data_IF_828423384903
#
_entry.id   IF_828423384903
#
_cell.length_a   1.000
_cell.length_b   1.000
_cell.length_c   1.000
_cell.angle_alpha   90.00
_cell.angle_beta   90.00
_cell.angle_gamma   90.00
#
_symmetry.space_group_name_H-M   'P 1'
#
loop_
_entity.id
_entity.type
_entity.pdbx_description
1 polymer ?
#
# COMPACT_ATOMS: atom_id res chain seq x y z
N UNK A 1 -0.54 -19.84 1.99
CA UNK A 1 0.44 -18.53 1.18
C UNK A 1 -0.61 -17.99 0.31
N UNK A 2 -0.56 -16.53 0.51
CA UNK A 2 -0.95 -16.13 -0.73
C UNK A 2 0.32 -15.52 -2.13
N UNK A 3 -0.86 -16.76 -2.73
CA UNK A 3 -0.55 -17.41 -4.39
C UNK A 3 -0.84 -16.13 -5.22
N UNK A 4 -0.79 -15.01 -5.24
CA UNK A 4 -0.66 -14.17 -5.97
C UNK A 4 -0.01 -14.11 -7.35
N UNK A 5 -0.45 -13.81 -8.70
CA UNK A 5 0.37 -13.57 -9.77
C UNK A 5 0.93 -11.84 -9.64
N UNK A 6 0.13 -11.00 -8.93
CA UNK A 6 0.39 -9.86 -8.53
C UNK A 6 1.24 -9.78 -7.14
N UNK A 7 2.64 -8.73 -7.23
CA UNK A 7 3.48 -8.55 -6.74
C UNK A 7 3.16 -6.85 -6.33
N UNK A 8 2.56 -5.99 -6.71
CA UNK A 8 2.61 -4.72 -6.24
C UNK A 8 1.15 -4.66 -5.67
N UNK A 9 1.34 -4.23 -4.39
CA UNK A 9 0.40 -3.88 -3.70
C UNK A 9 -0.09 -2.29 -3.70
N UNK A 10 -0.98 -1.34 -3.78
CA UNK A 10 -0.94 -0.02 -3.55
C UNK A 10 -1.55 -0.24 -2.04
N UNK A 11 -1.90 0.94 -1.85
CA UNK A 11 -2.66 1.66 -0.56
C UNK A 11 -3.90 2.54 -1.15
N UNK A 12 -4.91 1.64 -0.04
CA UNK A 12 -6.12 1.92 -0.54
C UNK A 12 -6.50 3.20 0.60
N UNK A 13 -6.11 3.86 1.43
CA UNK A 13 -6.32 4.97 2.49
C UNK A 13 -5.19 5.71 2.74
N UNK A 14 -4.67 6.00 1.93
CA UNK A 14 -4.10 7.35 1.39
C UNK A 14 -4.81 8.44 1.26
N UNK A 15 -4.02 9.73 0.64
CA UNK A 15 -4.49 10.80 0.42
C UNK A 15 -5.17 9.98 -1.48
N UNK A 16 -4.20 9.86 -2.01
CA UNK A 16 -4.09 9.28 -3.64
C UNK A 16 -5.00 7.69 -3.44
N UNK A 17 -4.80 7.21 -3.16
CA UNK A 17 -5.37 5.73 -2.93
C UNK A 17 -7.38 5.80 -2.55
N UNK A 18 -7.13 7.03 -2.01
CA UNK A 18 -8.56 7.30 -1.61
C UNK A 18 -9.54 8.29 -2.80
N UNK A 19 -8.63 8.28 -3.97
CA UNK A 19 -9.30 9.13 -5.52
C UNK A 19 -9.88 7.98 -6.17
N UNK A 20 -9.88 6.49 -5.73
CA UNK A 20 -10.21 5.44 -6.26
C UNK A 20 -11.14 4.73 -5.20
N UNK A 21 -12.20 3.95 -5.82
CA UNK A 21 -13.55 3.23 -5.22
C UNK A 21 -12.54 1.63 -5.42
N UNK A 22 -13.37 0.84 -4.60
CA UNK A 22 -12.81 -0.47 -4.69
C UNK A 22 -12.83 -0.82 -6.00
N UNK A 23 -13.81 -0.35 -6.70
CA UNK A 23 -14.33 -0.63 -7.69
C UNK A 23 -13.29 -0.29 -8.86
N UNK A 24 -12.34 0.61 -9.09
CA UNK A 24 -11.73 1.34 -9.85
C UNK A 24 -10.44 0.57 -9.47
N UNK A 25 -10.16 -0.07 -8.27
CA UNK A 25 -8.88 -0.93 -8.06
C UNK A 25 -8.99 -2.00 -9.23
N UNK A 26 -10.07 -3.07 -9.00
CA UNK A 26 -10.54 -3.98 -9.53
C UNK A 26 -10.66 -4.12 -10.96
N UNK A 27 -11.15 -3.11 -11.64
CA UNK A 27 -11.15 -2.89 -12.87
C UNK A 27 -10.00 -2.71 -13.19
N UNK A 28 -9.09 -2.29 -12.76
CA UNK A 28 -7.57 -2.53 -13.25
C UNK A 28 -6.72 -3.99 -12.89
N UNK A 29 -7.72 -5.00 -12.33
CA UNK A 29 -6.97 -6.08 -12.08
C UNK A 29 -6.50 -6.30 -10.60
N UNK A 30 -6.58 -5.43 -9.68
CA UNK A 30 -5.68 -5.54 -8.27
C UNK A 30 -6.45 -6.52 -7.69
N UNK A 31 -6.15 -7.27 -7.21
CA UNK A 31 -6.52 -8.61 -6.47
C UNK A 31 -5.84 -8.60 -5.07
N UNK A 32 -4.96 -7.30 -4.62
CA UNK A 32 -4.32 -7.10 -3.09
C UNK A 32 -3.72 -5.99 -3.19
N UNK A 33 -4.23 -5.26 -2.17
CA UNK A 33 -4.20 -4.22 -1.84
C UNK A 33 -3.76 -3.97 0.30
N UNK A 34 -3.49 -2.31 0.38
CA UNK A 34 -3.22 -2.30 1.71
C UNK A 34 -3.82 -1.36 2.42
N UNK A 35 -3.55 -1.49 3.47
CA UNK A 35 -4.71 0.09 4.23
C UNK A 35 -3.50 0.61 5.30
N UNK A 36 -3.15 1.52 5.67
CA UNK A 36 -1.92 1.70 6.60
C UNK A 36 -3.66 1.88 7.99
N UNK A 37 -3.00 1.10 9.41
CA UNK A 37 -3.49 1.14 10.39
C UNK A 37 -3.74 2.29 10.82
N UNK A 38 -2.42 3.32 10.70
CA UNK A 38 -2.46 4.42 11.24
C UNK A 38 -3.69 5.36 10.81
N UNK A 39 -3.70 5.65 9.71
CA UNK A 39 -4.71 6.48 9.05
C UNK A 39 -6.28 5.95 8.86
N UNK A 40 -6.37 4.67 9.36
CA UNK A 40 -7.71 4.14 9.15
C UNK A 40 -8.23 4.43 10.96
N UNK A 41 -7.29 4.37 11.91
CA UNK A 41 -7.73 4.79 13.60
C UNK A 41 -7.85 6.46 12.94
N UNK A 42 -7.10 7.24 12.30
CA UNK A 42 -7.71 8.59 12.12
C UNK A 42 -9.31 8.39 11.84
N UNK A 43 -9.04 8.28 10.34
CA UNK A 43 -10.24 7.79 9.57
C UNK A 43 -10.58 6.52 8.77
N UNK A 44 -11.63 5.90 9.42
CA UNK A 44 -13.13 6.35 10.06
C UNK A 44 -12.66 6.38 11.42
N UNK A 45 -11.41 6.42 11.70
CA UNK A 45 -12.02 5.85 13.39
C UNK A 45 -11.70 5.05 13.98
N UNK A 46 -11.30 5.03 15.14
CA UNK A 46 -11.26 3.55 16.38
C UNK A 46 -12.50 3.04 16.56
N UNK A 47 -13.85 3.97 16.81
CA UNK A 47 -14.86 3.80 17.20
C UNK A 47 -15.99 3.12 16.10
N UNK A 48 -15.32 3.17 14.59
CA UNK A 48 -16.01 2.82 14.04
C UNK A 48 -15.69 2.07 13.98
N UNK A 49 -14.30 1.13 13.37
CA UNK A 49 -14.06 0.40 13.34
C UNK A 49 -13.93 -1.12 13.88
N UNK A 50 -14.00 -0.76 15.36
CA UNK A 50 -14.40 -1.65 16.34
C UNK A 50 -15.92 -2.18 15.96
N UNK A 51 -16.85 -1.40 15.42
CA UNK A 51 -17.98 -2.18 14.98
C UNK A 51 -18.33 -2.93 13.65
N UNK A 52 -17.36 -2.71 13.32
CA UNK A 52 -17.93 -3.22 11.47
C UNK A 52 -17.57 -4.57 11.55
N UNK A 53 -18.48 -5.27 11.03
CA UNK A 53 -18.35 -6.51 11.52
C UNK A 53 -17.51 -7.42 10.10
N UNK A 54 -17.54 -6.98 9.12
CA UNK A 54 -16.75 -7.27 7.99
C UNK A 54 -16.16 -5.53 7.33
N UNK A 55 -14.96 -5.58 7.85
CA UNK A 55 -14.32 -4.48 6.88
C UNK A 55 -14.31 -4.67 5.69
N UNK A 56 -13.86 -5.68 5.02
CA UNK A 56 -13.83 -5.82 3.29
C UNK A 56 -14.68 -5.37 2.95
N UNK A 57 -16.12 -5.73 3.32
CA UNK A 57 -17.63 -5.59 2.83
C UNK A 57 -17.51 -4.16 2.93
N UNK A 58 -17.30 -3.37 4.10
CA UNK A 58 -17.43 -1.99 4.64
C UNK A 58 -16.78 -0.89 3.30
N UNK A 59 -15.48 -1.43 2.65
CA UNK A 59 -15.05 -0.69 1.70
C UNK A 59 -15.53 -1.58 0.62
N UNK A 60 -16.09 -2.25 0.27
CA UNK A 60 -16.44 -2.88 -0.83
C UNK A 60 -15.24 -3.63 -1.52
N UNK A 61 -14.41 -4.50 -0.95
CA UNK A 61 -13.19 -4.82 -1.47
C UNK A 61 -13.48 -6.59 -1.54
N UNK A 62 -13.05 -7.14 -2.67
CA UNK A 62 -13.70 -8.77 -2.67
C UNK A 62 -12.52 -9.01 -2.83
N UNK A 63 -11.14 -8.45 -2.79
CA UNK A 63 -9.49 -8.63 -2.93
C UNK A 63 -9.10 -9.42 -1.98
N UNK A 64 -8.13 -9.21 -1.47
CA UNK A 64 -7.06 -9.50 -0.60
C UNK A 64 -6.82 -8.38 0.25
N UNK A 65 -6.90 -8.01 1.67
CA UNK A 65 -6.25 -7.14 2.33
C UNK A 65 -5.33 -7.55 3.04
N UNK A 66 -4.30 -6.54 3.05
CA UNK A 66 -2.89 -6.35 3.88
C UNK A 66 -3.46 -5.35 4.55
N UNK A 67 -2.68 -5.12 6.18
CA UNK A 67 -2.65 -4.32 7.22
C UNK A 67 -1.72 -3.75 7.33
N UNK A 68 -0.86 -2.44 7.14
CA UNK A 68 0.18 -1.80 7.37
C UNK A 68 0.06 -1.19 8.69
N UNK A 69 0.61 -1.72 9.68
CA UNK A 69 0.43 -1.30 11.41
C UNK A 69 1.92 -1.12 11.74
N UNK A 70 2.74 -0.99 11.16
CA UNK A 70 4.30 -1.23 10.97
C UNK A 70 4.46 0.51 11.48
N UNK A 71 3.90 1.25 11.24
CA UNK A 71 4.03 2.93 11.27
C UNK A 71 3.39 3.17 12.95
N UNK A 72 2.62 2.38 13.56
CA UNK A 72 2.36 2.81 14.78
C UNK A 72 3.47 2.21 15.72
N UNK A 73 3.61 2.90 16.94
CA UNK A 73 4.57 3.21 18.15
C UNK A 73 3.91 3.01 19.52
N UNK A 74 4.51 2.16 19.87
CA UNK A 74 3.78 2.40 21.77
C UNK A 74 4.69 2.87 22.64
N UNK A 75 4.30 3.49 23.27
CA UNK A 75 5.63 3.57 24.62
C UNK A 75 5.99 2.60 25.67
N UNK A 76 6.70 2.63 26.71
CA UNK A 76 7.42 1.84 27.60
C UNK A 76 6.28 1.12 28.14
N UNK A 77 5.00 1.77 28.59
CA UNK A 77 4.07 0.97 29.01
C UNK A 77 2.79 0.62 27.98
N UNK A 78 3.50 0.09 26.36
CA UNK A 78 2.44 -0.50 25.61
C UNK A 78 1.47 0.02 25.68
N UNK A 79 1.31 1.55 25.61
CA UNK A 79 -0.22 2.68 24.79
C UNK A 79 0.80 3.01 23.32
N UNK A 80 0.00 3.12 22.30
CA UNK A 80 0.29 3.87 21.19
C UNK A 80 -0.65 4.70 21.00
N UNK A 81 -0.33 6.15 20.71
CA UNK A 81 -0.75 7.65 21.03
C UNK A 81 -0.77 7.94 19.33
N UNK A 82 -2.02 8.64 18.60
CA UNK A 82 -2.34 8.84 17.50
C UNK A 82 -2.84 10.17 18.18
N UNK A 83 -2.57 11.80 17.31
CA UNK A 83 -2.59 12.59 17.36
C UNK A 83 -3.32 12.90 15.72
N UNK A 84 -4.51 13.64 15.76
CA UNK A 84 -5.17 13.47 14.93
C UNK A 84 -5.09 14.87 14.22
N UNK A 85 -4.72 14.94 13.31
CA UNK A 85 -3.94 16.43 12.36
C UNK A 85 -5.22 16.95 12.23
N UNK A 86 -6.36 16.67 11.96
CA UNK A 86 -7.89 17.52 11.88
C UNK A 86 -7.96 18.30 12.64
N UNK A 87 -8.27 17.66 13.50
CA UNK A 87 -9.03 18.23 15.00
C UNK A 87 -8.39 18.76 16.41
N UNK A 88 -6.94 17.43 16.35
CA UNK A 88 -5.97 17.49 17.36
C UNK A 88 -6.40 16.47 18.55
N UNK A 89 -7.73 15.91 18.10
CA UNK A 89 -7.82 14.87 19.28
C UNK A 89 -6.66 13.86 19.24
N UNK A 90 -6.96 12.54 20.85
CA UNK A 90 -5.64 11.99 21.00
C UNK A 90 -6.51 10.54 20.45
N UNK A 91 -5.73 9.55 20.07
CA UNK A 91 -6.55 8.39 19.96
C UNK A 91 -5.75 7.91 20.37
N UNK A 92 -6.01 7.02 21.87
CA UNK A 92 -5.21 5.87 22.53
C UNK A 92 -5.68 4.86 22.55
N UNK A 93 -4.69 3.41 22.00
CA UNK A 93 -4.82 2.45 22.32
C UNK A 93 -3.80 1.17 23.12
N UNK A 94 -3.94 0.57 23.97
CA UNK A 94 -3.10 -0.68 24.53
C UNK A 94 -2.46 -1.52 22.99
N UNK A 95 -1.56 -1.88 23.57
CA UNK A 95 -1.03 -3.06 22.89
C UNK A 95 -2.15 -4.62 22.76
N UNK A 96 -2.98 -4.74 23.72
CA UNK A 96 -3.92 -5.71 23.93
C UNK A 96 -5.14 -5.35 22.75
N UNK A 97 -5.71 -3.79 23.26
CA UNK A 97 -6.47 -3.63 21.97
C UNK A 97 -5.98 -3.17 20.49
N UNK A 98 -4.91 -2.83 20.34
CA UNK A 98 -4.48 -2.89 18.99
C UNK A 98 -4.63 -4.25 18.24
N UNK A 99 -4.13 -5.43 19.21
CA UNK A 99 -4.54 -6.18 18.52
C UNK A 99 -5.40 -7.17 18.32
N UNK A 100 -6.18 -6.55 19.62
CA UNK A 100 -7.79 -7.30 18.88
C UNK A 100 -8.36 -6.32 17.64
N UNK A 101 -8.30 -5.15 17.76
CA UNK A 101 -8.45 -4.34 16.31
C UNK A 101 -8.26 -5.19 15.08
N UNK A 102 -6.98 -5.61 15.22
CA UNK A 102 -5.97 -6.52 14.06
C UNK A 102 -7.02 -7.67 13.92
N UNK A 103 -7.30 -8.79 14.47
CA UNK A 103 -8.11 -9.58 14.87
C UNK A 103 -9.43 -9.38 14.37
N UNK A 104 -9.59 -8.59 14.90
CA UNK A 104 -11.04 -8.50 14.44
C UNK A 104 -11.25 -7.82 13.18
N UNK A 105 -10.46 -7.26 12.73
CA UNK A 105 -10.37 -6.34 10.60
C UNK A 105 -10.40 -7.39 10.19
N UNK A 106 -9.75 -9.05 10.41
CA UNK A 106 -9.19 -9.93 10.06
C UNK A 106 -8.75 -10.08 8.67
N UNK A 107 -7.80 -8.91 8.55
CA UNK A 107 -6.71 -8.70 7.12
C UNK A 107 -6.06 -10.56 6.72
N UNK A 108 -5.54 -10.52 5.61
CA UNK A 108 -5.02 -11.50 4.83
C UNK A 108 -3.59 -11.71 5.77
N UNK A 109 -3.20 -10.32 5.95
CA UNK A 109 -1.82 -10.56 6.29
C UNK A 109 -1.67 -9.14 7.04
N UNK A 110 -0.75 -9.28 8.02
CA UNK A 110 -0.36 -7.52 8.56
C UNK A 110 1.21 -7.04 8.88
N UNK A 111 1.61 -5.90 8.61
CA UNK A 111 3.23 -5.53 9.26
C UNK A 111 2.68 -5.14 10.46
N UNK A 112 3.38 -5.88 11.27
CA UNK A 112 3.30 -6.20 12.85
C UNK A 112 4.62 -4.72 13.44
N UNK A 113 4.01 -3.53 14.49
CA UNK A 113 4.86 -2.85 14.58
C UNK A 113 5.73 -3.41 15.47
N UNK A 114 7.27 -3.07 15.14
CA UNK A 114 8.62 -3.40 16.04
C UNK A 114 8.23 -3.18 17.63
N UNK A 115 7.52 -2.37 18.15
CA UNK A 115 7.63 -2.04 19.63
C UNK A 115 6.25 -2.73 20.08
N UNK A 116 4.91 -3.15 19.69
CA UNK A 116 4.30 -4.30 19.53
C UNK A 116 4.73 -5.24 20.62
N UNK A 117 5.66 -6.24 18.84
CA UNK A 117 6.33 -7.33 18.76
C UNK A 117 7.11 -7.54 19.83
N UNK A 118 8.30 -6.34 19.96
CA UNK A 118 9.11 -6.98 21.79
C UNK A 118 8.46 -6.34 22.91
N UNK A 119 7.52 -5.53 22.88
CA UNK A 119 6.72 -5.54 24.11
C UNK A 119 5.83 -5.62 24.80
N UNK A 120 5.12 -6.65 24.05
CA UNK A 120 3.76 -7.33 24.66
C UNK A 120 4.11 -8.59 24.45
N UNK A 121 4.06 -9.55 25.45
CA UNK A 121 4.55 -10.79 26.04
C UNK A 121 3.26 -11.80 25.18
N UNK A 122 2.10 -11.22 25.25
CA UNK A 122 1.21 -12.50 25.04
C UNK A 122 0.07 -11.87 24.11
N UNK A 123 0.99 -11.50 22.46
CA UNK A 123 0.85 -11.58 21.68
C UNK A 123 0.62 -13.03 20.67
N UNK A 124 1.85 -13.36 21.13
CA UNK A 124 1.13 -14.86 20.27
C UNK A 124 0.29 -15.91 20.94
N UNK A 125 0.32 -15.39 22.11
CA UNK A 125 -1.09 -16.41 22.74
C UNK A 125 -2.15 -16.70 21.95
N UNK A 126 -2.62 -14.69 21.85
CA UNK A 126 -4.05 -15.10 21.49
C UNK A 126 -3.87 -14.67 19.59
N UNK A 127 -3.05 -15.25 19.25
CA UNK A 127 -2.08 -14.24 17.47
C UNK A 127 -3.44 -15.50 16.53
N UNK A 128 -4.38 -14.97 15.60
CA UNK A 128 -5.02 -16.09 14.82
C UNK A 128 -4.09 -16.46 13.64
N UNK A 129 -3.93 -17.56 13.34
CA UNK A 129 -2.99 -18.73 12.79
C UNK A 129 -3.50 -18.26 10.94
N UNK A 130 -4.78 -17.82 10.93
CA UNK A 130 -5.07 -17.61 9.44
C UNK A 130 -4.46 -15.85 8.98
N UNK A 131 -3.72 -15.54 10.13
CA UNK A 131 -3.07 -14.39 9.62
C UNK A 131 -1.83 -13.84 9.14
N UNK A 132 -1.22 -14.00 8.24
CA UNK A 132 0.09 -13.85 8.02
C UNK A 132 0.88 -12.47 8.41
N UNK A 133 1.80 -12.74 10.16
CA UNK A 133 2.22 -11.91 10.21
C UNK A 133 3.17 -11.32 9.07
N UNK A 134 3.89 -10.32 9.13
CA UNK A 134 4.91 -9.69 8.90
C UNK A 134 5.41 -9.12 9.52
N UNK A 135 7.21 -9.47 10.14
CA UNK A 135 8.35 -8.86 11.19
C UNK A 135 9.31 -7.87 10.56
N UNK A 136 9.63 -7.06 11.09
CA UNK A 136 11.02 -6.40 10.81
C UNK A 136 12.39 -7.49 10.71
N UNK A 137 12.88 -6.92 9.69
CA UNK A 137 14.20 -7.46 9.35
C UNK A 137 14.92 -7.73 11.03
N UNK A 138 15.00 -6.64 11.61
CA UNK A 138 15.66 -6.52 12.60
C UNK A 138 15.39 -7.28 14.12
N UNK A 139 13.65 -7.39 14.16
CA UNK A 139 13.37 -8.36 14.88
C UNK A 139 13.33 -9.59 15.11
N UNK A 140 13.75 -10.13 13.38
CA UNK A 140 13.78 -11.39 13.28
C UNK A 140 15.25 -11.76 13.55
N UNK A 141 16.42 -10.91 13.90
CA UNK A 141 17.79 -11.18 13.90
C UNK A 141 17.87 -11.59 15.47
N UNK A 142 17.14 -10.89 15.87
CA UNK A 142 16.76 -11.09 18.16
C UNK A 142 15.93 -12.12 18.69
N UNK A 143 14.86 -12.11 17.63
CA UNK A 143 13.86 -12.96 18.45
C UNK A 143 13.26 -14.22 17.89
N UNK A 144 12.77 -15.48 17.76
CA UNK A 144 12.45 -16.66 17.71
C UNK A 144 11.15 -16.23 17.97
N UNK A 145 10.74 -16.54 16.70
CA UNK A 145 9.19 -16.48 16.46
C UNK A 145 7.74 -17.33 16.29
N UNK A 146 7.21 -17.75 16.95
CA UNK A 146 6.56 -19.03 16.52
C UNK A 146 5.74 -18.78 15.28
N UNK A 147 5.26 -20.11 14.83
CA UNK A 147 4.57 -20.46 14.06
C UNK A 147 5.23 -19.78 12.85
N UNK A 148 3.96 -19.47 11.30
CA UNK A 148 4.50 -18.82 9.74
C UNK A 148 4.27 -17.73 10.16
N UNK A 149 5.27 -16.94 9.57
CA UNK A 149 5.56 -15.23 9.67
C UNK A 149 6.14 -15.14 8.05
N UNK A 150 6.02 -13.37 7.91
CA UNK A 150 7.08 -12.75 6.68
C UNK A 150 8.26 -12.48 7.27
N UNK A 151 9.30 -11.16 6.28
CA UNK A 151 9.90 -10.43 6.67
C UNK A 151 9.20 -8.94 5.78
N UNK A 152 9.19 -8.14 6.63
CA UNK A 152 9.12 -6.89 5.62
C UNK A 152 10.33 -5.80 6.11
N UNK A 153 10.58 -5.02 5.09
CA UNK A 153 11.58 -3.94 4.36
C UNK A 153 11.04 -3.01 4.42
N UNK A 154 11.05 -2.18 5.36
CA UNK A 154 10.96 -0.44 5.09
C UNK A 154 11.75 0.45 4.06
N UNK A 155 11.65 0.40 3.06
CA UNK A 155 11.89 1.05 2.11
C UNK A 155 12.63 2.57 2.47
N UNK A 156 12.11 3.19 2.64
CA UNK A 156 12.55 5.10 3.66
C UNK A 156 13.73 4.79 4.50
N UNK A 157 14.19 3.50 5.15
CA UNK A 157 15.05 3.53 5.80
C UNK A 157 16.39 2.55 5.12
N UNK A 158 15.82 1.87 3.95
CA UNK A 158 16.88 1.39 3.03
C UNK A 158 17.49 1.88 1.88
N UNK A 159 18.28 2.11 1.36
CA UNK A 159 18.77 2.24 0.44
C UNK A 159 18.80 1.45 -0.97
N UNK A 160 18.34 1.67 -1.98
CA UNK A 160 18.35 0.28 -3.14
C UNK A 160 19.70 0.34 -3.98
N UNK A 161 20.56 -0.81 -3.03
CA UNK A 161 22.13 -1.34 -3.35
C UNK A 161 22.26 -2.94 -3.08
N UNK A 162 23.06 -3.03 -3.07
CA UNK A 162 23.88 -4.58 -3.32
C UNK A 162 23.55 -4.46 -1.80
N UNK A 163 23.67 -3.93 -0.81
CA UNK A 163 23.39 -4.40 0.78
C UNK A 163 21.97 -4.50 1.02
N UNK A 164 21.35 -3.82 -0.03
CA UNK A 164 19.90 -3.89 0.52
C UNK A 164 19.30 -5.46 -0.56
N UNK A 165 20.23 -5.89 -1.81
CA UNK A 165 19.73 -7.07 -2.24
C UNK A 165 20.15 -7.70 -1.47
N UNK A 166 21.35 -7.77 -0.77
CA UNK A 166 21.93 -9.15 -0.36
C UNK A 166 20.76 -9.53 0.91
N UNK A 167 20.71 -8.55 1.61
CA UNK A 167 19.54 -8.54 2.52
C UNK A 167 17.89 -9.53 1.99
N UNK A 168 17.08 -8.68 0.81
CA UNK A 168 16.60 -9.44 0.26
C UNK A 168 16.49 -10.97 0.03
N UNK A 169 18.30 -11.06 -0.54
CA UNK A 169 18.18 -12.56 -0.56
C UNK A 169 18.48 -13.56 0.73
N UNK A 170 18.94 -12.51 1.29
CA UNK A 170 19.57 -13.55 3.29
C UNK A 170 17.73 -14.20 3.64
N UNK A 171 16.55 -13.37 3.39
CA UNK A 171 15.16 -13.95 3.89
C UNK A 171 14.42 -14.57 2.41
N UNK A 172 15.52 -14.98 1.54
CA UNK A 172 14.47 -15.44 0.10
C UNK A 172 13.49 -16.35 0.90
N UNK A 173 13.76 -17.06 1.56
CA UNK A 173 13.24 -18.90 2.18
C UNK A 173 11.27 -18.24 2.86
N UNK A 174 11.77 -16.95 3.24
CA UNK A 174 10.22 -16.54 3.77
C UNK A 174 9.49 -15.77 2.66
N UNK A 175 8.49 -15.74 2.89
CA UNK A 175 7.57 -14.46 2.31
C UNK A 175 8.09 -12.85 2.46
N UNK A 176 8.45 -12.05 1.59
CA UNK A 176 8.95 -11.12 1.32
C UNK A 176 7.83 -10.28 1.47
N UNK A 177 7.72 -8.48 2.31
CA UNK A 177 7.25 -7.33 1.92
C UNK A 177 7.99 -6.47 1.73
N UNK A 178 8.13 -5.68 0.69
CA UNK A 178 9.07 -4.18 0.43
C UNK A 178 7.60 -2.90 0.58
N UNK A 179 7.83 -2.14 1.53
CA UNK A 179 7.10 -1.10 1.58
C UNK A 179 7.75 0.41 2.10
N UNK A 180 7.21 1.34 0.91
CA UNK A 180 7.95 3.07 0.92
C UNK A 180 7.70 3.33 -0.25
N UNK A 181 8.11 4.82 -0.51
CA UNK A 181 8.14 5.56 -1.53
C UNK A 181 8.85 4.90 -2.60
N UNK A 182 8.11 3.74 -3.72
CA UNK A 182 9.03 2.85 -4.33
C UNK A 182 8.60 3.09 -5.74
N UNK A 183 9.28 3.84 -6.73
CA UNK A 183 8.80 4.45 -8.08
C UNK A 183 8.35 3.63 -9.21
N UNK A 184 8.33 3.31 -10.08
CA UNK A 184 8.14 2.38 -11.41
C UNK A 184 9.16 1.83 -11.79
N UNK A 185 10.12 2.50 -11.69
CA UNK A 185 11.55 2.04 -12.38
C UNK A 185 12.13 0.70 -11.01
N UNK A 186 12.11 0.87 -10.15
CA UNK A 186 12.38 -0.06 -8.60
C UNK A 186 11.26 -1.21 -9.09
N UNK A 187 9.99 -0.68 -8.68
CA UNK A 187 8.76 -1.85 -8.66
C UNK A 187 8.94 -2.58 -10.30
N UNK A 188 9.51 -2.66 -11.06
CA UNK A 188 9.79 -3.29 -12.16
C UNK A 188 11.02 -4.03 -11.92
N UNK A 189 12.04 -3.69 -11.33
CA UNK A 189 13.36 -4.77 -11.21
C UNK A 189 12.80 -5.03 -9.94
N UNK A 190 12.10 -4.92 -8.90
CA UNK A 190 11.65 -6.07 -8.00
C UNK A 190 10.70 -7.03 -8.79
N UNK A 191 9.49 -6.42 -9.48
CA UNK A 191 8.88 -7.58 -9.97
C UNK A 191 9.35 -8.58 -10.60
N UNK A 192 10.55 -8.59 -11.20
CA UNK A 192 11.50 -9.28 -11.64
C UNK A 192 12.03 -10.45 -10.48
N UNK A 193 11.94 -10.16 -9.52
CA UNK A 193 12.44 -11.22 -8.34
C UNK A 193 11.00 -12.04 -7.88
N UNK A 194 10.78 -13.04 -7.77
CA UNK A 194 9.53 -13.99 -7.58
C UNK A 194 9.42 -14.10 -6.01
N UNK A 195 8.46 -14.00 -5.65
CA UNK A 195 7.47 -14.05 -4.38
C UNK A 195 8.13 -12.65 -3.24
N UNK A 196 7.99 -11.57 -3.58
CA UNK A 196 8.38 -10.37 -3.11
C UNK A 196 7.02 -9.18 -3.42
N UNK A 197 5.99 -8.99 -2.37
CA UNK A 197 4.74 -8.46 -2.61
C UNK A 197 5.83 -6.88 -1.95
N UNK A 198 5.01 -5.77 -3.06
CA UNK A 198 5.67 -4.11 -3.13
C UNK A 198 4.64 -3.66 -2.77
N UNK A 199 5.00 -2.99 -1.63
CA UNK A 199 3.88 -2.12 -1.34
C UNK A 199 4.43 -0.45 -1.66
N UNK A 200 3.42 0.62 -2.14
CA UNK A 200 4.02 1.51 -2.87
C UNK A 200 2.91 2.39 -3.12
N UNK A 201 2.58 3.76 -2.42
CA UNK A 201 1.99 4.64 -3.01
C UNK A 201 2.39 5.46 -3.85
N UNK A 202 3.72 5.54 -4.04
CA UNK A 202 4.37 6.67 -5.11
C UNK A 202 3.47 6.84 -6.99
N UNK A 203 3.03 5.74 -7.30
CA UNK A 203 2.54 5.55 -8.22
C UNK A 203 1.13 6.25 -8.77
N UNK A 204 0.51 6.24 -7.35
CA UNK A 204 -0.60 7.07 -7.13
C UNK A 204 -0.69 8.56 -7.02
N UNK A 205 0.58 9.09 -6.29
CA UNK A 205 0.86 10.16 -6.19
C UNK A 205 1.46 11.12 -7.00
N UNK A 206 1.43 10.36 -7.93
CA UNK A 206 2.94 11.01 -9.24
C UNK A 206 1.83 11.13 -10.21
N UNK A 207 0.21 10.26 -10.62
CA UNK A 207 -0.65 10.53 -10.80
C UNK A 207 -1.30 12.10 -10.11
N UNK A 208 -1.50 11.58 -8.97
CA UNK A 208 -2.01 12.92 -8.63
C UNK A 208 -1.40 14.48 -8.80
N UNK A 209 0.60 14.19 -8.75
CA UNK A 209 0.57 15.54 -9.61
C UNK A 209 0.52 15.86 -11.33
N UNK A 210 -0.08 14.55 -11.80
CA UNK A 210 -0.12 14.91 -13.39
C UNK A 210 1.23 14.30 -14.33
N UNK A 211 1.56 13.66 -13.13
CA UNK A 211 2.92 12.67 -14.06
C UNK A 211 2.23 10.90 -13.80
N UNK A 212 2.67 10.91 -15.28
CA UNK A 212 1.61 9.75 -16.08
C UNK A 212 3.07 8.53 -16.40
N UNK A 213 3.12 7.91 -16.28
CA UNK A 213 4.20 6.05 -17.00
C UNK A 213 3.90 6.23 -18.38
N UNK A 214 5.23 6.13 -18.93
CA UNK A 214 4.63 5.34 -20.59
C UNK A 214 5.97 4.47 -20.98
N UNK A 215 6.23 3.91 -21.86
CA UNK A 215 7.37 3.07 -22.76
C UNK A 215 8.38 4.10 -22.59
N UNK A 216 8.09 5.13 -23.16
CA UNK A 216 9.05 6.39 -23.70
C UNK A 216 10.00 6.91 -22.59
N UNK A 217 9.21 6.84 -21.39
CA UNK A 217 9.17 7.67 -20.30
C UNK A 217 8.04 8.21 -19.49
N UNK A 218 8.14 9.08 -18.49
CA UNK A 218 7.12 9.74 -17.46
C UNK A 218 6.73 11.22 -18.30
N UNK A 219 5.37 10.92 -18.78
CA UNK A 219 4.70 12.49 -19.02
C UNK A 219 4.29 12.95 -17.93
N UNK A 220 4.92 14.38 -18.22
CA UNK A 220 3.95 15.72 -17.33
C UNK A 220 2.74 15.95 -18.03
N UNK A 221 1.71 15.66 -17.33
CA UNK A 221 0.60 16.31 -17.89
C UNK A 221 0.55 17.67 -17.75
N UNK A 222 0.84 18.10 -16.50
CA UNK A 222 0.75 20.37 -16.13
C UNK A 222 1.65 20.96 -17.28
N UNK A 223 2.46 19.94 -18.13
CA UNK A 223 2.75 20.94 -19.20
C UNK A 223 2.27 21.24 -19.92
N UNK A 224 2.60 22.60 -20.45
CA UNK A 224 1.54 23.03 -21.59
C UNK A 224 2.15 22.38 -22.93
N UNK A 225 2.69 21.91 -23.19
CA UNK A 225 3.14 20.94 -25.00
C UNK A 225 2.42 19.98 -25.16
N UNK A 226 1.29 19.64 -23.46
CA UNK A 226 0.35 18.69 -23.74
C UNK A 226 -0.81 19.30 -24.15
N UNK A 227 -1.03 20.36 -24.20
CA UNK A 227 -2.74 21.52 -24.36
C UNK A 227 -3.13 20.73 -25.85
N UNK A 228 -1.97 20.33 -27.07
CA UNK A 228 -2.47 19.85 -28.49
C UNK A 228 -1.92 18.53 -28.66
N UNK A 229 -1.76 18.13 -27.62
CA UNK A 229 -1.22 16.28 -28.10
C UNK A 229 -1.99 15.57 -27.83
N UNK A 230 -2.55 15.19 -29.11
CA UNK A 230 -3.38 14.53 -29.18
C UNK A 230 -3.43 12.70 -29.12
N UNK A 231 -2.26 12.62 -28.50
CA UNK A 231 -1.47 11.50 -28.71
C UNK A 231 -2.10 10.73 -26.96
N UNK A 232 -2.39 8.92 -27.17
CA UNK A 232 -2.77 8.58 -25.88
C UNK A 232 -1.27 8.99 -24.95
N UNK A 233 -1.67 8.26 -23.26
CA UNK A 233 -0.73 8.17 -22.85
C UNK A 233 0.50 6.92 -23.25
N UNK A 234 -0.11 5.96 -23.58
CA UNK A 234 0.87 4.79 -24.41
C UNK A 234 -0.37 4.25 -25.28
N UNK A 235 0.11 4.28 -26.38
CA UNK A 235 -0.55 3.53 -27.52
C UNK A 235 -1.13 2.06 -27.21
N UNK A 236 0.06 1.29 -26.62
CA UNK A 236 -0.04 -0.20 -26.17
C UNK A 236 -0.65 -0.39 -24.96
N UNK A 237 -1.09 0.07 -24.35
CA UNK A 237 -1.40 0.50 -22.98
C UNK A 237 -3.07 0.02 -22.98
N UNK A 238 -3.60 -1.19 -22.65
CA UNK A 238 -4.63 -1.74 -21.82
C UNK A 238 -5.72 -1.22 -20.84
N UNK A 239 -5.26 -0.18 -20.02
CA UNK A 239 -5.82 0.35 -18.89
C UNK A 239 -7.01 0.51 -19.64
N UNK A 240 -7.83 0.99 -18.65
CA UNK A 240 -8.95 1.47 -18.96
C UNK A 240 -8.98 3.27 -19.45
N UNK A 241 -7.94 4.06 -18.53
CA UNK A 241 -8.24 5.39 -19.09
C UNK A 241 -7.59 4.91 -20.95
N UNK A 242 -6.34 4.20 -21.08
CA UNK A 242 -6.16 4.51 -22.29
C UNK A 242 -6.93 3.70 -23.17
N UNK A 243 -7.65 2.30 -22.76
CA UNK A 243 -8.90 1.74 -23.88
C UNK A 243 -10.00 3.05 -24.47
N UNK A 244 -10.46 4.12 -22.95
CA UNK A 244 -11.40 4.98 -23.57
C UNK A 244 -11.04 6.05 -24.44
N UNK A 245 -9.34 5.99 -24.99
CA UNK A 245 -8.81 7.03 -26.14
C UNK A 245 -9.12 8.15 -25.47
N UNK A 246 -8.21 8.69 -23.93
CA UNK A 246 -8.14 9.79 -23.42
C UNK A 246 -6.98 10.48 -23.66
N UNK A 247 -6.91 11.26 -24.91
CA UNK A 247 -5.62 11.97 -24.97
C UNK A 247 -4.99 12.88 -24.17
N UNK A 248 -3.83 12.82 -24.18
CA UNK A 248 -2.84 13.96 -23.34
C UNK A 248 -3.49 15.22 -23.18
N UNK A 249 -4.05 15.88 -24.10
CA UNK A 249 -4.57 17.21 -24.66
C UNK A 249 -5.78 17.06 -23.96
N UNK A 250 -6.36 16.04 -23.58
CA UNK A 250 -7.92 15.85 -23.10
C UNK A 250 -7.45 15.81 -21.49
N UNK A 251 -6.88 15.29 -21.06
CA UNK A 251 -6.50 14.68 -19.86
C UNK A 251 -5.60 16.13 -19.21
N UNK A 252 -4.42 16.79 -19.91
CA UNK A 252 -3.95 18.14 -19.63
C UNK A 252 -5.75 18.92 -19.06
N UNK A 253 -6.37 18.93 -20.09
CA UNK A 253 -7.38 20.04 -19.74
C UNK A 253 -8.38 19.54 -18.13
N UNK A 254 -8.71 17.85 -18.25
CA UNK A 254 -9.32 17.68 -17.32
C UNK A 254 -8.28 17.82 -15.88
N UNK A 255 -6.90 17.78 -16.04
CA UNK A 255 -6.42 18.19 -14.79
C UNK A 255 -6.45 19.36 -14.41
N UNK A 256 -6.97 20.54 -15.37
CA UNK A 256 -6.69 22.06 -14.63
C UNK A 256 -8.41 22.48 -14.37
N UNK A 257 -9.24 21.61 -14.85
CA UNK A 257 -10.51 21.92 -14.54
C UNK A 257 -10.99 20.94 -13.76
N UNK A 258 -10.79 19.86 -13.54
CA UNK A 258 -12.10 18.94 -12.84
C UNK A 258 -10.74 17.70 -12.56
N UNK A 259 -9.74 18.28 -11.44
CA UNK A 259 -8.33 17.28 -10.82
C UNK A 259 -8.83 16.00 -10.62
N UNK A 260 -9.98 15.90 -9.39
CA UNK A 260 -10.40 14.81 -8.96
C UNK A 260 -11.10 13.80 -9.93
N UNK A 261 -11.27 14.20 -11.25
CA UNK A 261 -12.09 13.32 -12.45
C UNK A 261 -11.02 13.17 -12.92
N UNK A 262 -9.61 13.72 -13.10
CA UNK A 262 -8.47 13.52 -14.20
C UNK A 262 -7.77 12.37 -13.34
N UNK A 263 -7.75 12.78 -11.99
CA UNK A 263 -6.53 11.96 -11.04
C UNK A 263 -6.71 10.60 -10.76
N UNK A 264 -8.27 10.41 -11.17
CA UNK A 264 -8.98 8.63 -10.74
C UNK A 264 -8.49 7.98 -12.28
N UNK A 265 -8.26 8.74 -14.10
CA UNK A 265 -7.92 8.40 -14.76
C UNK A 265 -6.23 7.93 -14.22
N UNK A 266 -5.57 9.38 -14.51
CA UNK A 266 -4.27 9.01 -14.35
C UNK A 266 -3.24 7.84 -13.23
N UNK A 267 -4.51 8.16 -11.61
CA UNK A 267 -3.97 6.47 -11.15
C UNK A 267 -4.16 4.99 -11.43
N UNK A 268 -5.44 4.80 -12.62
CA UNK A 268 -5.43 4.04 -13.20
C UNK A 268 -4.76 3.31 -13.70
N UNK A 269 -4.26 4.00 -14.59
CA UNK A 269 -3.18 3.93 -15.79
C UNK A 269 -1.67 3.46 -14.97
N UNK A 270 -1.40 4.27 -14.05
CA UNK A 270 0.23 4.35 -13.28
C UNK A 270 -0.14 3.22 -12.31
N UNK A 271 -1.52 2.87 -11.96
CA UNK A 271 -1.18 1.14 -11.05
C UNK A 271 -1.33 0.33 -12.13
N UNK A 272 -1.67 0.42 -13.17
CA UNK A 272 -2.01 -0.40 -14.16
C UNK A 272 -0.73 -0.76 -14.63
N UNK A 273 0.11 0.13 -15.78
CA UNK A 273 1.19 -0.37 -15.88
C UNK A 273 2.45 -0.74 -14.96
N UNK A 274 2.63 -0.32 -13.34
CA UNK A 274 3.40 -0.81 -12.64
C UNK A 274 3.16 -3.05 -12.28
N UNK A 275 1.89 -3.03 -12.68
CA UNK A 275 1.84 -4.04 -12.54
C UNK A 275 2.31 -5.43 -13.74
N UNK A 276 2.93 -4.62 -14.93
CA UNK A 276 3.58 -5.08 -16.02
C UNK A 276 2.70 -5.68 -16.89
N UNK A 277 1.42 -5.24 -17.12
CA UNK A 277 0.42 -5.70 -17.79
C UNK A 277 0.52 -5.17 -19.18
#
# INVERSE_FOLDING_TARGET
MLSTNQNFVPVLNTEAGLCLTAANWQEIKITIASCYLDLLLLKPGYSLLKNITDFTKYLGWSGHLILNASRLVSDKNGMVVLISPYDGSRIKLTNAELVHLILHIKPVAVLLPETLVNGFSGLWEQWDDTILPFLSMKQLETLQVPGKHGVYFNFSEAKYNDDFLSQLQKWSEFPLYVSGPIGADLIEDLNRKKSILIESDEPAKNAMQGIVYGREGNVDLTDESQAFNFQLIDEDCSCPTCSAQLTRAYLHHLLANTPLLCQRFLIQHNAYYVQGN
#
